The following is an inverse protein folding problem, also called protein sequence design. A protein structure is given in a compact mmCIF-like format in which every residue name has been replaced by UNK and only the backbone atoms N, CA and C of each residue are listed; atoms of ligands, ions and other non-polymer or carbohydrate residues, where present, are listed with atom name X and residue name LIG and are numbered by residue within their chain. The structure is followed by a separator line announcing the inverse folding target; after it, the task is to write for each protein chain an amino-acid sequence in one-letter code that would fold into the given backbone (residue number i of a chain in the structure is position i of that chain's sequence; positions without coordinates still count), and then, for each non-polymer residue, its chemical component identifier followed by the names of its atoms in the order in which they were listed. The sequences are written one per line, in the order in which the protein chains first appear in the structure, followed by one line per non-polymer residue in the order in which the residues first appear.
data_IF_666106296407
#
_entry.id   IF_666106296407
#
_cell.length_a   1.000
_cell.length_b   1.000
_cell.length_c   1.000
_cell.angle_alpha   90.00
_cell.angle_beta   90.00
_cell.angle_gamma   90.00
#
_symmetry.space_group_name_H-M   'P 1'
#
loop_
_entity.id
_entity.type
_entity.pdbx_description
1 polymer ?
#
# COMPACT_ATOMS: atom_id res chain seq x y z
N UNK A 1 -12.54 13.23 -23.47
CA UNK A 1 -11.79 12.73 -22.89
C UNK A 1 -12.07 13.68 -21.55
N UNK A 2 -12.09 14.76 -21.27
CA UNK A 2 -12.52 15.02 -20.19
C UNK A 2 -13.56 15.13 -19.03
N UNK A 3 -14.83 14.16 -19.55
CA UNK A 3 -16.00 14.16 -19.19
C UNK A 3 -16.31 12.85 -17.79
N UNK A 4 -15.43 11.57 -17.94
CA UNK A 4 -14.92 10.69 -17.28
C UNK A 4 -14.88 11.16 -15.84
N UNK A 5 -14.16 12.31 -15.49
CA UNK A 5 -14.54 12.95 -13.90
C UNK A 5 -15.54 13.42 -13.47
N UNK A 6 -16.41 13.86 -14.04
CA UNK A 6 -17.85 14.50 -13.87
C UNK A 6 -19.03 13.32 -13.26
N UNK A 7 -18.56 12.27 -13.35
CA UNK A 7 -19.41 10.62 -13.10
C UNK A 7 -18.96 10.42 -11.72
N UNK A 8 -17.81 10.94 -10.96
CA UNK A 8 -17.56 10.82 -9.90
C UNK A 8 -17.84 11.31 -8.83
N UNK A 9 -18.59 10.93 -7.94
CA UNK A 9 -19.12 12.63 -6.63
C UNK A 9 -18.29 12.74 -5.82
N UNK A 10 -18.44 13.58 -5.32
CA UNK A 10 -17.28 14.68 -4.75
C UNK A 10 -16.96 13.46 -3.59
N UNK A 11 -17.87 12.72 -2.80
CA UNK A 11 -17.06 11.60 -2.03
C UNK A 11 -16.04 10.94 -2.83
N UNK A 12 -16.22 10.42 -4.02
CA UNK A 12 -16.07 9.26 -4.68
C UNK A 12 -14.26 9.82 -4.87
N UNK A 13 -14.39 10.84 -5.27
CA UNK A 13 -12.98 12.21 -5.50
C UNK A 13 -12.01 11.78 -4.29
N UNK A 14 -12.86 11.98 -2.30
CA UNK A 14 -12.44 12.26 -1.45
C UNK A 14 -11.51 10.61 -1.38
N UNK A 15 -12.39 9.53 -1.58
CA UNK A 15 -11.88 8.33 -1.56
C UNK A 15 -10.60 7.80 -2.35
N UNK A 16 -10.57 8.23 -3.68
CA UNK A 16 -9.44 7.81 -4.61
C UNK A 16 -8.40 8.57 -3.96
N UNK A 17 -8.31 9.80 -3.27
CA UNK A 17 -7.50 10.86 -3.11
C UNK A 17 -6.47 10.17 -1.65
N UNK A 18 -7.75 9.80 -0.80
CA UNK A 18 -7.28 8.54 0.34
C UNK A 18 -6.62 7.29 -0.44
N UNK A 19 -6.92 6.49 -0.95
CA UNK A 19 -6.52 5.54 -1.91
C UNK A 19 -5.40 5.24 -2.21
N UNK A 20 -4.71 6.85 -2.77
CA UNK A 20 -3.81 7.34 -3.27
C UNK A 20 -2.51 7.62 -2.38
N UNK A 21 -2.75 8.30 -1.08
CA UNK A 21 -2.32 8.28 -0.17
C UNK A 21 -1.96 7.67 0.58
N UNK A 22 -3.00 6.56 0.80
CA UNK A 22 -2.86 5.07 1.75
C UNK A 22 -1.30 4.59 0.80
N UNK A 23 -2.07 3.88 -0.46
CA UNK A 23 -0.82 3.38 -1.43
C UNK A 23 0.42 4.22 -1.49
N UNK A 24 0.51 5.30 -1.49
CA UNK A 24 2.24 5.85 -0.95
C UNK A 24 2.55 5.73 0.05
N UNK A 25 2.23 5.74 1.02
CA UNK A 25 2.09 5.42 2.76
C UNK A 25 2.59 3.92 2.89
N UNK A 26 1.62 2.59 2.35
CA UNK A 26 2.06 1.60 2.07
C UNK A 26 3.14 1.37 1.17
N UNK A 27 3.79 1.64 0.10
CA UNK A 27 5.12 1.34 -0.46
C UNK A 27 6.50 1.91 0.46
N UNK A 28 5.84 3.37 1.02
CA UNK A 28 7.02 3.29 1.76
C UNK A 28 7.41 2.42 3.14
N UNK A 29 6.36 2.25 3.49
CA UNK A 29 6.76 1.19 4.94
C UNK A 29 6.96 -0.64 4.58
N UNK A 30 6.50 -0.52 3.12
CA UNK A 30 7.08 -1.52 2.62
C UNK A 30 8.27 -2.09 2.19
N UNK A 31 8.97 -0.38 1.28
CA UNK A 31 10.53 -0.35 1.60
C UNK A 31 10.96 -0.46 2.89
N UNK A 32 10.72 0.26 3.55
CA UNK A 32 11.53 0.15 4.87
C UNK A 32 11.40 -1.15 5.69
N UNK A 33 10.43 -1.86 5.50
CA UNK A 33 10.50 -3.48 6.02
C UNK A 33 11.42 -4.46 5.45
N UNK A 34 11.32 -4.25 4.25
CA UNK A 34 12.23 -4.71 3.36
C UNK A 34 13.56 -4.62 3.63
N UNK A 35 14.14 -2.92 3.74
CA UNK A 35 15.41 -2.94 4.05
C UNK A 35 15.94 -2.59 4.94
N UNK A 36 15.05 -3.13 6.27
CA UNK A 36 15.62 -3.47 7.50
C UNK A 36 16.31 -4.75 8.08
N UNK A 37 15.82 -5.55 6.67
CA UNK A 37 16.33 -7.03 6.82
C UNK A 37 18.01 -6.94 6.37
N UNK A 38 18.32 -5.48 5.77
CA UNK A 38 19.85 -5.65 5.43
C UNK A 38 21.03 -5.60 6.57
N UNK A 39 20.79 -4.63 7.53
CA UNK A 39 21.59 -4.22 8.81
C UNK A 39 21.63 -5.50 9.46
N UNK A 40 20.74 -6.21 9.22
CA UNK A 40 20.15 -7.68 10.29
C UNK A 40 21.29 -8.61 9.83
N UNK A 41 21.29 -8.69 8.55
CA UNK A 41 21.96 -9.73 8.05
C UNK A 41 23.35 -9.13 8.16
N UNK A 42 23.56 -8.20 7.68
CA UNK A 42 25.02 -7.75 8.57
C UNK A 42 25.70 -7.88 9.46
N UNK A 43 24.78 -7.49 10.67
CA UNK A 43 24.82 -8.08 11.72
C UNK A 43 25.26 -8.90 12.29
N UNK A 44 24.93 -10.09 11.82
CA UNK A 44 24.96 -11.77 12.05
C UNK A 44 26.15 -12.16 10.83
N UNK A 45 26.85 -11.61 9.86
CA UNK A 45 27.80 -11.85 9.09
C UNK A 45 29.05 -11.07 9.26
N UNK A 46 28.79 -9.70 9.88
CA UNK A 46 30.03 -9.26 10.00
C UNK A 46 29.59 -7.88 10.88
N UNK A 47 29.70 -8.48 12.63
CA UNK A 47 29.46 -7.92 13.64
C UNK A 47 30.17 -6.42 13.46
N UNK A 48 31.43 -6.67 13.61
CA UNK A 48 32.45 -5.26 13.43
C UNK A 48 32.06 -3.96 12.97
N UNK A 49 31.69 -4.33 11.31
CA UNK A 49 30.96 -2.59 11.04
C UNK A 49 29.52 -2.56 11.37
N UNK A 50 28.82 -3.33 12.35
CA UNK A 50 27.51 -2.87 13.42
C UNK A 50 28.07 -2.14 14.51
N UNK A 51 28.73 -3.11 14.74
CA UNK A 51 28.98 -2.09 16.84
C UNK A 51 29.56 -1.48 16.56
N UNK A 52 30.17 -0.45 15.51
CA UNK A 52 31.01 0.81 15.63
C UNK A 52 29.97 1.91 15.33
N UNK A 53 28.47 1.70 14.87
CA UNK A 53 27.38 2.59 14.30
C UNK A 53 26.96 3.05 15.78
N UNK A 54 26.59 4.63 15.17
CA UNK A 54 26.04 5.35 16.58
C UNK A 54 24.51 4.85 17.43
N UNK A 55 23.73 3.84 16.26
CA UNK A 55 23.04 3.62 16.52
C UNK A 55 22.97 2.71 17.58
N UNK A 56 23.51 1.40 17.21
CA UNK A 56 23.31 0.16 17.54
C UNK A 56 23.92 0.88 18.69
N UNK A 57 25.66 1.10 19.05
CA UNK A 57 26.07 1.60 20.18
C UNK A 57 24.87 2.46 21.12
N UNK A 58 24.09 3.36 20.51
CA UNK A 58 23.07 3.83 21.75
C UNK A 58 22.00 2.85 22.01
N UNK A 59 21.39 2.30 21.17
CA UNK A 59 20.61 0.94 21.57
C UNK A 59 21.08 -0.04 22.95
N UNK A 60 22.32 -0.52 22.42
CA UNK A 60 23.08 -1.27 23.48
C UNK A 60 23.60 -0.24 24.86
N UNK A 61 23.46 1.02 24.92
CA UNK A 61 24.23 1.66 26.15
C UNK A 61 22.69 2.09 26.78
N UNK A 62 21.30 2.74 26.18
CA UNK A 62 20.41 2.20 26.88
C UNK A 62 19.47 1.78 27.24
N UNK A 63 19.56 0.09 26.90
CA UNK A 63 19.03 -1.24 27.57
C UNK A 63 19.99 -1.69 28.21
N UNK A 64 21.36 -1.21 28.61
CA UNK A 64 22.40 -2.48 28.86
C UNK A 64 22.68 -3.48 28.22
N UNK A 65 22.32 -3.49 27.29
CA UNK A 65 22.56 -5.10 26.59
C UNK A 65 23.83 -6.02 26.55
N UNK A 66 24.14 -7.32 26.72
CA UNK A 66 24.87 -7.86 25.84
C UNK A 66 25.33 -8.18 24.43
N UNK A 67 26.26 -8.04 23.92
CA UNK A 67 26.26 -7.71 22.83
C UNK A 67 25.49 -8.99 21.89
N UNK A 68 25.33 -10.16 22.31
CA UNK A 68 24.60 -11.28 22.34
C UNK A 68 22.72 -10.95 22.61
N UNK A 69 22.22 -10.34 23.55
CA UNK A 69 21.29 -10.18 23.81
C UNK A 69 20.60 -8.72 22.43
N UNK A 70 21.28 -7.79 22.55
CA UNK A 70 21.45 -6.88 21.35
C UNK A 70 20.82 -7.45 19.69
N UNK A 71 21.85 -8.81 19.56
CA UNK A 71 21.47 -8.63 18.47
C UNK A 71 20.33 -9.56 18.15
N UNK A 72 19.77 -10.11 19.59
CA UNK A 72 18.47 -11.06 19.50
C UNK A 72 17.50 -9.91 19.54
N UNK A 73 17.24 -8.27 19.85
CA UNK A 73 16.17 -7.52 19.89
C UNK A 73 16.29 -6.73 18.98
N UNK A 74 17.33 -6.73 17.88
CA UNK A 74 17.65 -6.58 16.39
C UNK A 74 16.35 -6.89 15.77
N UNK A 75 17.02 -8.56 15.84
CA UNK A 75 16.12 -9.71 14.75
C UNK A 75 14.78 -9.43 15.35
N UNK A 76 14.61 -9.32 16.35
CA UNK A 76 13.20 -9.29 16.80
C UNK A 76 12.37 -8.02 15.99
N UNK A 77 12.60 -7.05 16.23
CA UNK A 77 12.42 -5.87 15.83
C UNK A 77 12.02 -5.59 14.25
N UNK A 78 13.59 -6.65 13.56
CA UNK A 78 13.01 -6.30 11.79
C UNK A 78 11.69 -7.35 11.59
N UNK A 79 11.70 -8.37 12.71
CA UNK A 79 10.54 -8.94 12.55
C UNK A 79 9.00 -8.34 12.42
N UNK A 80 9.05 -7.79 13.34
CA UNK A 80 7.68 -6.81 13.95
C UNK A 80 7.64 -5.52 13.12
N UNK A 81 9.32 -5.29 11.97
CA UNK A 81 8.96 -4.26 11.08
C UNK A 81 8.15 -4.67 10.01
N UNK A 82 8.95 -5.88 9.61
CA UNK A 82 8.48 -6.80 8.39
C UNK A 82 6.79 -7.38 8.41
N UNK A 83 6.69 -7.82 9.72
CA UNK A 83 5.25 -8.45 9.81
C UNK A 83 4.11 -6.70 9.52
N UNK A 84 4.30 -5.70 10.44
CA UNK A 84 3.61 -4.57 10.24
C UNK A 84 3.42 -4.54 9.34
N UNK A 85 4.61 -4.16 8.18
CA UNK A 85 4.24 -3.72 6.78
C UNK A 85 3.54 -4.39 6.06
N UNK A 86 3.67 -5.62 6.32
CA UNK A 86 3.08 -6.75 5.10
C UNK A 86 1.27 -6.74 5.94
N UNK A 87 0.87 -6.21 6.98
CA UNK A 87 0.04 -6.15 7.29
C UNK A 87 -0.71 -4.99 6.74
N UNK A 88 -0.11 -3.53 6.50
CA UNK A 88 -0.62 -2.18 6.07
C UNK A 88 -0.66 -2.83 4.62
N UNK A 89 0.18 -3.33 4.12
CA UNK A 89 0.03 -3.87 2.46
C UNK A 89 -1.08 -4.53 2.24
N UNK A 90 -1.27 -5.44 2.96
CA UNK A 90 -2.49 -6.16 2.95
C UNK A 90 -4.22 -5.77 2.93
N UNK A 91 -4.09 -4.47 4.23
CA UNK A 91 -5.00 -3.84 4.24
C UNK A 91 -5.41 -2.42 3.03
N UNK A 92 -4.48 -2.11 2.99
CA UNK A 92 -4.17 -1.04 1.39
C UNK A 92 -4.97 -1.57 0.52
N UNK A 93 -4.54 -2.95 0.29
CA UNK A 93 -5.22 -3.82 -1.07
C UNK A 93 -6.13 -4.27 -0.54
N UNK A 94 -6.35 -4.60 -0.03
CA UNK A 94 -8.58 -4.93 0.52
C UNK A 94 -9.26 -3.74 0.45
N UNK A 95 -8.50 -2.19 0.85
CA UNK A 95 -9.35 -1.46 0.30
C UNK A 95 -9.68 -0.80 -0.78
N UNK A 96 -8.27 -1.22 -1.70
CA UNK A 96 -8.46 -0.84 -3.36
C UNK A 96 -9.42 -1.92 -3.55
N UNK A 97 -9.72 -2.93 -3.80
CA UNK A 97 -10.17 -3.80 -4.34
C UNK A 97 -11.92 -3.75 -3.85
N UNK A 98 -11.92 -3.41 -2.47
CA UNK A 98 -13.24 -3.07 -1.75
C UNK A 98 -13.59 -1.36 -2.74
N UNK A 99 -12.87 -0.75 -3.04
CA UNK A 99 -13.23 0.78 -3.87
C UNK A 99 -13.48 0.12 -5.35
N UNK A 100 -12.36 -0.58 -6.07
CA UNK A 100 -12.59 -0.61 -7.12
C UNK A 100 -14.01 -1.43 -7.95
N UNK A 101 -14.41 -2.43 -6.38
CA UNK A 101 -15.62 -3.16 -6.94
C UNK A 101 -16.70 -2.16 -6.92
N UNK A 102 -16.54 -1.47 -6.18
CA UNK A 102 -17.73 -0.50 -6.19
C UNK A 102 -18.29 0.35 -6.76
N UNK A 103 -16.56 1.15 -7.54
CA UNK A 103 -16.76 2.07 -9.03
C UNK A 103 -17.24 1.04 -10.21
N UNK A 104 -16.54 -0.25 -10.88
CA UNK A 104 -17.29 -1.11 -11.34
C UNK A 104 -18.86 -1.14 -11.66
N UNK A 105 -19.23 -1.30 -10.04
CA UNK A 105 -20.53 -1.88 -10.21
C UNK A 105 -21.60 -0.27 -10.82
N UNK A 106 -21.41 1.03 -10.19
CA UNK A 106 -21.35 2.45 -10.48
C UNK A 106 -21.52 2.21 -12.04
N UNK A 107 -20.48 2.60 -12.78
CA UNK A 107 -20.15 2.58 -13.96
C UNK A 107 -21.26 1.70 -14.97
N UNK A 108 -20.85 0.30 -14.62
CA UNK A 108 -21.78 -0.30 -14.68
C UNK A 108 -23.38 -0.24 -14.86
N UNK A 109 -24.01 -0.22 -14.13
CA UNK A 109 -24.83 0.23 -14.04
C UNK A 109 -25.17 1.79 -14.56
N UNK A 110 -24.71 2.59 -15.08
CA UNK A 110 -24.55 3.73 -15.80
C UNK A 110 -24.88 3.70 -17.12
N UNK A 111 -23.64 2.92 -17.69
CA UNK A 111 -23.44 2.90 -18.74
C UNK A 111 -24.69 1.79 -19.61
N UNK A 112 -25.44 0.30 -18.60
CA UNK A 112 -26.44 0.26 -18.68
C UNK A 112 -27.99 1.02 -18.85
N UNK A 113 -27.88 1.96 -17.95
CA UNK A 113 -29.16 2.82 -18.25
C UNK A 113 -28.91 3.61 -18.87
N UNK A 114 -27.43 4.18 -20.10
CA UNK A 114 -27.53 4.92 -20.73
C UNK A 114 -28.31 4.69 -21.37
N UNK A 115 -28.25 3.25 -22.05
CA UNK A 115 -27.85 2.31 -23.44
C UNK A 115 -29.70 2.11 -23.24
N UNK A 116 -30.16 1.62 -21.86
CA UNK A 116 -31.64 1.32 -22.22
C UNK A 116 -32.20 2.31 -22.75
N UNK A 117 -31.82 3.89 -22.19
CA UNK A 117 -32.68 5.29 -22.58
C UNK A 117 -32.48 5.40 -23.54
N UNK A 118 -31.47 5.22 -24.18
CA UNK A 118 -31.33 5.29 -25.85
C UNK A 118 -32.15 5.83 -26.83
N UNK A 119 -32.78 6.44 -27.76
CA UNK A 119 -34.09 6.28 -28.76
C UNK A 119 -33.61 5.58 -29.23
N UNK A 120 -35.08 4.43 -30.25
CA UNK A 120 -35.22 3.52 -30.89
C UNK A 120 -34.04 3.40 -32.14
N UNK A 121 -34.02 4.48 -32.74
CA UNK A 121 -33.28 5.28 -34.28
C UNK A 121 -31.65 4.65 -33.72
N UNK A 122 -31.42 5.30 -32.42
CA UNK A 122 -30.01 4.68 -32.20
C UNK A 122 -29.38 2.94 -32.35
N UNK A 123 -30.35 2.20 -32.01
CA UNK A 123 -30.16 1.02 -32.56
C UNK A 123 -30.44 0.34 -33.98
N UNK A 124 -30.80 1.23 -34.63
CA UNK A 124 -31.41 0.77 -35.81
C UNK A 124 -30.26 0.97 -36.78
N UNK A 125 -29.33 2.71 -36.45
CA UNK A 125 -28.00 2.66 -37.21
C UNK A 125 -27.25 2.02 -36.40
N UNK A 126 -26.65 1.46 -35.69
CA UNK A 126 -25.31 0.42 -35.21
C UNK A 126 -25.84 -0.65 -35.36
N UNK A 127 -26.89 -1.75 -36.37
CA UNK A 127 -27.07 -2.51 -36.35
C UNK A 127 -27.23 -3.14 -37.94
N UNK A 128 -26.81 -2.00 -38.46
CA UNK A 128 -26.57 -1.55 -40.40
C UNK A 128 -25.55 -1.77 -40.57
N UNK A 129 -24.45 -2.41 -39.71
CA UNK A 129 -23.06 -2.80 -39.99
C UNK A 129 -22.58 -4.22 -40.24
#
# INVERSE_FOLDING_TARGET
MFDFIQIFSKSDKFNLLLLLTLFVVSGIIEVIGIASVAPFIALLTKPEFVVDNYIYIKLVNIFNLSTVDATIVVGVLVIILFAASNIIAGYTLWKTVQFTASQQHKISMTVIKKYLYQPYNFYLKNNAS
#
